data_IF_508790558503
#
_entry.id   IF_508790558503
#
_cell.length_a   1.000
_cell.length_b   1.000
_cell.length_c   1.000
_cell.angle_alpha   90.00
_cell.angle_beta   90.00
_cell.angle_gamma   90.00
#
_symmetry.space_group_name_H-M   'P 1'
#
loop_
_entity.id
_entity.type
_entity.pdbx_description
1 polymer ?
#
# COMPACT_ATOMS: atom_id res chain seq x y z
N UNK A 1 3.20 -14.64 -3.09
CA UNK A 1 4.42 -13.83 -2.24
C UNK A 1 3.76 -13.55 -1.11
N UNK A 2 4.27 -13.80 -0.07
CA UNK A 2 3.82 -13.17 1.28
C UNK A 2 4.90 -13.05 2.37
N UNK A 3 4.76 -11.36 2.50
CA UNK A 3 6.17 -11.31 3.47
C UNK A 3 6.38 -11.90 4.99
N UNK A 4 5.14 -12.64 5.53
CA UNK A 4 5.30 -13.67 6.92
C UNK A 4 4.64 -12.39 8.00
N UNK A 5 4.40 -11.20 7.35
CA UNK A 5 3.61 -9.65 8.31
C UNK A 5 2.48 -9.18 7.61
N UNK A 6 2.28 -8.53 7.05
CA UNK A 6 1.46 -7.39 6.00
C UNK A 6 0.86 -7.61 4.76
N UNK A 7 1.95 -7.75 4.13
CA UNK A 7 2.30 -7.59 2.78
C UNK A 7 1.99 -8.71 2.00
N UNK A 8 1.01 -8.69 0.99
CA UNK A 8 0.91 -9.97 -0.14
C UNK A 8 0.99 -9.69 -1.10
N UNK A 9 1.83 -9.98 -1.79
CA UNK A 9 1.55 -10.09 -3.73
C UNK A 9 0.84 -11.34 -4.08
N UNK A 10 -0.11 -10.74 -5.09
CA UNK A 10 -0.51 -11.67 -5.83
C UNK A 10 -0.10 -11.71 -7.07
N UNK A 11 0.54 -12.86 -7.54
CA UNK A 11 0.67 -12.73 -9.37
C UNK A 11 -0.30 -13.64 -9.96
N UNK A 12 -0.62 -13.63 -10.81
CA UNK A 12 -1.80 -14.40 -11.83
C UNK A 12 -1.17 -14.39 -13.21
N UNK A 13 -1.53 -15.07 -13.84
CA UNK A 13 -1.17 -15.07 -15.50
C UNK A 13 -1.78 -14.35 -16.50
N UNK A 14 -1.62 -13.79 -17.31
CA UNK A 14 -2.31 -13.48 -18.26
C UNK A 14 -3.74 -13.67 -18.92
N UNK A 15 -3.48 -15.38 -18.53
CA UNK A 15 -5.02 -15.89 -19.09
C UNK A 15 -6.25 -15.40 -18.39
N UNK A 16 -5.59 -15.10 -17.19
CA UNK A 16 -7.15 -14.50 -16.24
C UNK A 16 -7.28 -13.30 -16.47
N UNK A 17 -6.97 -12.39 -17.00
CA UNK A 17 -7.16 -11.30 -17.84
C UNK A 17 -8.91 -10.84 -17.92
N UNK A 18 -9.86 -10.51 -17.48
CA UNK A 18 -10.93 -9.99 -17.28
C UNK A 18 -11.99 -11.07 -16.78
N UNK A 19 -11.10 -11.84 -16.05
CA UNK A 19 -11.35 -13.07 -15.66
C UNK A 19 -11.37 -13.05 -13.78
N UNK A 20 -11.42 -12.33 -12.75
CA UNK A 20 -10.72 -11.93 -11.44
C UNK A 20 -12.21 -11.24 -11.03
N UNK A 21 -12.26 -10.72 -10.07
CA UNK A 21 -12.85 -9.74 -9.30
C UNK A 21 -12.69 -10.01 -7.98
N UNK A 22 -13.06 -8.64 -6.84
CA UNK A 22 -12.85 -9.04 -5.84
C UNK A 22 -11.98 -7.22 -5.50
N UNK A 23 -11.22 -7.36 -4.18
CA UNK A 23 -10.36 -5.84 -4.26
C UNK A 23 -9.07 -5.74 -4.58
N UNK A 24 -8.63 -6.18 -5.83
CA UNK A 24 -7.68 -6.19 -6.50
C UNK A 24 -7.79 -5.93 -8.04
N UNK A 25 -9.41 -5.36 -7.85
CA UNK A 25 -10.05 -5.40 -9.49
C UNK A 25 -9.99 -6.68 -10.56
N UNK A 26 -10.43 -6.16 -11.68
CA UNK A 26 -11.12 -7.34 -12.34
C UNK A 26 -9.89 -7.55 -13.51
N UNK A 27 -8.66 -7.03 -13.33
CA UNK A 27 -7.75 -7.18 -13.94
C UNK A 27 -7.90 -7.10 -15.86
N UNK A 28 -8.23 -6.38 -16.16
CA UNK A 28 -8.64 -6.06 -17.78
C UNK A 28 -7.97 -4.65 -18.50
N UNK A 29 -7.14 -4.33 -17.52
CA UNK A 29 -5.52 -3.47 -17.70
C UNK A 29 -6.50 -1.90 -17.89
N UNK A 30 -7.61 -1.62 -17.49
CA UNK A 30 -8.90 -0.55 -16.85
C UNK A 30 -9.14 0.17 -15.69
N UNK A 31 -7.92 0.83 -15.05
CA UNK A 31 -7.95 0.91 -13.69
C UNK A 31 -9.56 1.96 -13.38
N UNK A 32 -10.57 2.92 -14.41
CA UNK A 32 -11.68 2.84 -14.31
C UNK A 32 -12.74 2.13 -13.67
N UNK A 33 -12.68 1.03 -13.91
CA UNK A 33 -13.29 -0.05 -13.57
C UNK A 33 -13.26 -1.01 -12.53
N UNK A 34 -12.14 -0.42 -11.72
CA UNK A 34 -11.53 -1.60 -10.59
C UNK A 34 -12.23 -1.53 -9.29
N UNK A 35 -13.22 -0.33 -9.10
CA UNK A 35 -14.09 -0.38 -8.19
C UNK A 35 -15.21 -1.09 -8.67
N UNK A 36 -15.60 -2.05 -9.13
CA UNK A 36 -16.58 -2.79 -9.39
C UNK A 36 -17.17 -3.84 -8.45
N UNK A 37 -18.50 -3.63 -7.44
CA UNK A 37 -18.82 -3.87 -6.49
C UNK A 37 -19.29 -5.52 -6.53
N UNK A 38 -19.36 -6.31 -5.85
CA UNK A 38 -20.13 -7.57 -5.96
C UNK A 38 -21.33 -7.94 -6.71
N UNK A 39 -22.28 -6.98 -6.88
CA UNK A 39 -23.83 -6.79 -7.50
C UNK A 39 -22.89 -6.31 -9.06
N UNK A 40 -21.98 -6.09 -9.66
CA UNK A 40 -21.33 -5.89 -10.81
C UNK A 40 -21.87 -4.45 -10.63
N UNK A 41 -21.75 -3.09 -10.09
CA UNK A 41 -21.98 -2.20 -10.07
C UNK A 41 -20.66 -1.41 -10.27
N UNK A 42 -20.16 -0.65 -11.25
CA UNK A 42 -19.35 0.56 -10.65
C UNK A 42 -19.59 1.47 -10.51
N UNK A 43 -18.81 1.81 -9.06
CA UNK A 43 -19.00 2.91 -8.29
C UNK A 43 -17.03 3.87 -7.88
N UNK A 44 -18.01 4.89 -7.30
CA UNK A 44 -16.92 6.11 -7.50
C UNK A 44 -15.95 5.69 -5.64
N UNK A 45 -17.34 5.28 -4.67
CA UNK A 45 -16.72 5.61 -3.58
C UNK A 45 -15.93 4.15 -3.18
N UNK A 46 -14.77 4.81 -2.07
CA UNK A 46 -14.35 2.93 -2.20
C UNK A 46 -14.93 2.59 -1.01
N UNK A 47 -15.67 2.93 0.00
CA UNK A 47 -15.94 2.32 1.01
C UNK A 47 -17.01 1.33 0.34
N UNK A 48 -17.96 2.04 -0.39
CA UNK A 48 -19.68 1.41 -0.80
C UNK A 48 -18.43 -0.23 -2.08
N UNK A 49 -17.10 0.28 -2.44
CA UNK A 49 -16.78 -0.71 -3.24
C UNK A 49 -16.02 -1.66 -2.02
N UNK A 50 -15.53 -1.18 -1.22
CA UNK A 50 -14.65 -2.28 -0.16
C UNK A 50 -15.93 -2.90 0.62
N UNK A 51 -17.09 -2.67 1.07
CA UNK A 51 -18.02 -3.30 2.18
C UNK A 51 -18.61 -4.37 1.02
N UNK A 52 -18.82 -3.94 0.06
CA UNK A 52 -19.48 -4.91 -1.16
C UNK A 52 -18.92 -6.52 -0.96
N UNK A 53 -17.64 -6.69 -1.11
CA UNK A 53 -17.03 -7.86 -0.78
C UNK A 53 -16.68 -8.13 1.02
N UNK A 54 -17.05 -7.66 1.34
CA UNK A 54 -17.18 -8.57 2.58
C UNK A 54 -18.03 -9.73 2.69
N UNK A 55 -17.07 -10.91 3.30
CA UNK A 55 -17.41 -12.31 3.18
C UNK A 55 -18.59 -12.38 4.04
N UNK A 56 -18.71 -12.11 5.33
CA UNK A 56 -19.83 -12.18 6.64
C UNK A 56 -20.71 -11.32 6.67
N UNK A 57 -22.00 -11.25 6.05
CA UNK A 57 -23.15 -10.58 6.83
C UNK A 57 -23.00 -10.00 7.80
N UNK A 58 -22.31 -10.60 9.04
CA UNK A 58 -22.17 -9.94 10.45
C UNK A 58 -21.15 -9.17 10.85
N UNK A 59 -20.20 -8.59 10.02
CA UNK A 59 -18.73 -8.39 9.51
C UNK A 59 -19.60 -6.46 9.82
N UNK A 60 -19.14 -5.55 10.41
CA UNK A 60 -19.58 -4.23 10.49
C UNK A 60 -18.74 -3.70 8.81
N UNK A 61 -19.67 -2.65 8.70
CA UNK A 61 -19.40 -2.17 7.36
C UNK A 61 -17.90 -0.98 8.07
N UNK A 62 -17.07 -0.76 7.19
CA UNK A 62 -15.91 -0.42 7.19
C UNK A 62 -16.13 1.26 7.05
N UNK A 63 -15.97 2.22 7.73
CA UNK A 63 -16.29 3.80 7.54
C UNK A 63 -14.79 4.01 7.28
N UNK A 64 -14.60 5.90 7.10
CA UNK A 64 -13.57 6.21 6.83
C UNK A 64 -13.30 6.76 8.29
N UNK A 65 -11.92 5.87 8.19
CA UNK A 65 -10.39 6.18 9.65
C UNK A 65 -10.19 7.76 8.97
N UNK A 66 -9.71 8.37 10.28
CA UNK A 66 -9.43 9.87 10.35
C UNK A 66 -8.32 9.62 10.11
N UNK A 67 -7.02 10.57 9.25
CA UNK A 67 -5.60 10.43 9.46
C UNK A 67 -4.88 10.35 10.39
N UNK A 68 -4.10 9.03 10.94
CA UNK A 68 -3.68 8.76 12.00
C UNK A 68 -2.42 9.64 12.51
N UNK A 69 -1.53 10.41 11.76
CA UNK A 69 -1.00 11.51 11.37
C UNK A 69 -1.86 13.17 12.14
N UNK A 70 -3.43 13.22 11.57
CA UNK A 70 -3.71 14.31 12.28
C UNK A 70 -3.86 13.89 13.72
N UNK A 71 -4.32 12.90 14.46
CA UNK A 71 -4.48 12.17 15.82
C UNK A 71 -3.63 12.67 16.30
N UNK A 72 -2.26 12.26 15.68
CA UNK A 72 -0.74 11.76 16.66
C UNK A 72 0.53 12.91 15.79
N UNK A 73 0.87 14.17 16.43
CA UNK A 73 0.84 15.12 15.70
C UNK A 73 2.54 14.88 15.86
N UNK A 74 2.97 14.70 16.88
CA UNK A 74 4.24 14.44 17.40
C UNK A 74 5.00 13.83 16.36
N UNK A 75 4.05 12.04 16.30
CA UNK A 75 4.32 10.40 14.95
C UNK A 75 4.56 11.70 13.64
N UNK A 76 3.83 12.03 13.27
CA UNK A 76 3.36 12.95 12.04
C UNK A 76 4.83 13.34 11.33
N UNK A 77 5.39 14.32 12.20
CA UNK A 77 7.18 14.68 11.96
C UNK A 77 8.07 13.45 11.77
N UNK A 78 7.91 12.89 12.80
CA UNK A 78 9.04 11.64 12.54
C UNK A 78 8.25 10.76 11.40
N UNK A 79 7.34 10.26 11.33
CA UNK A 79 7.20 9.45 10.34
C UNK A 79 7.70 9.84 8.58
N UNK A 80 7.51 11.15 8.58
CA UNK A 80 7.47 12.29 7.21
C UNK A 80 9.17 11.92 7.10
N UNK A 81 9.71 12.23 8.33
CA UNK A 81 11.24 12.18 8.07
C UNK A 81 12.07 11.16 8.05
N UNK A 82 11.21 9.81 8.41
CA UNK A 82 12.24 8.61 8.36
C UNK A 82 11.40 8.47 6.67
N UNK A 83 10.31 8.19 6.49
CA UNK A 83 9.85 7.87 5.00
C UNK A 83 9.94 9.17 4.19
N UNK A 84 11.20 9.98 4.47
CA UNK A 84 11.51 10.47 3.34
C UNK A 84 12.25 10.06 2.01
N UNK A 85 13.20 8.83 2.74
CA UNK A 85 14.13 8.18 1.93
C UNK A 85 13.20 7.77 1.32
N UNK A 86 12.06 7.12 0.94
CA UNK A 86 11.52 6.61 -0.42
C UNK A 86 11.70 8.28 -2.04
N UNK A 87 11.51 8.94 -1.41
CA UNK A 87 11.35 10.59 -2.18
C UNK A 87 12.98 10.85 -2.14
N UNK A 88 14.30 10.05 -1.32
CA UNK A 88 15.57 10.57 -1.55
C UNK A 88 16.41 9.91 -2.55
N UNK A 89 17.82 10.53 -2.19
CA UNK A 89 18.73 10.11 -3.61
C UNK A 89 18.78 8.84 -3.27
N UNK A 90 18.68 8.22 -2.27
CA UNK A 90 18.63 6.56 -2.32
C UNK A 90 18.31 5.63 -2.79
N UNK A 91 16.34 6.27 -3.80
CA UNK A 91 16.08 5.55 -4.58
C UNK A 91 15.72 6.27 -5.79
N UNK A 92 16.75 7.61 -6.12
CA UNK A 92 16.43 8.00 -7.10
C UNK A 92 16.46 7.39 -8.67
N UNK A 93 17.07 6.02 -8.63
CA UNK A 93 17.25 5.56 -9.53
C UNK A 93 16.18 4.81 -10.08
N UNK A 94 15.22 4.35 -9.22
CA UNK A 94 13.70 3.95 -9.25
C UNK A 94 12.69 4.98 -9.29
N UNK A 95 12.71 5.93 -9.13
CA UNK A 95 12.03 7.32 -9.42
C UNK A 95 11.37 7.29 -10.31
N UNK A 96 12.24 7.50 -11.63
CA UNK A 96 11.56 7.37 -13.04
C UNK A 96 11.24 5.63 -13.51
N UNK A 97 10.87 5.17 -12.90
CA UNK A 97 10.15 4.04 -13.45
C UNK A 97 8.92 3.28 -12.10
N UNK A 98 9.10 3.71 -11.10
CA UNK A 98 7.57 3.55 -10.07
C UNK A 98 7.36 4.73 -9.61
N UNK A 99 6.36 5.44 -9.16
CA UNK A 99 6.31 6.45 -8.83
C UNK A 99 5.87 6.77 -6.99
N UNK A 100 7.52 6.95 -6.56
CA UNK A 100 6.82 7.01 -5.14
C UNK A 100 6.28 7.89 -4.32
N UNK A 101 5.37 8.23 -4.95
CA UNK A 101 4.57 9.44 -3.99
C UNK A 101 3.37 8.46 -3.22
N UNK A 102 2.89 7.41 -3.85
CA UNK A 102 1.79 6.66 -3.19
C UNK A 102 2.47 5.99 -1.54
N UNK A 103 3.48 5.36 -2.52
CA UNK A 103 4.67 4.70 -1.24
C UNK A 103 4.49 5.24 -0.13
N UNK A 104 5.30 6.70 -0.41
CA UNK A 104 5.24 7.87 0.77
C UNK A 104 4.52 7.82 1.70
N UNK A 105 2.96 8.13 1.22
CA UNK A 105 1.69 8.57 1.80
C UNK A 105 1.23 7.18 2.65
N UNK A 106 1.58 6.34 1.98
CA UNK A 106 1.69 5.21 3.22
C UNK A 106 2.36 4.81 3.84
N UNK A 107 3.65 4.75 3.64
CA UNK A 107 4.55 4.96 4.71
C UNK A 107 4.33 5.94 5.68
N UNK A 108 4.22 7.11 5.66
CA UNK A 108 3.83 8.01 6.63
C UNK A 108 2.69 7.53 7.65
N UNK A 109 1.31 7.19 6.94
CA UNK A 109 0.07 6.46 7.20
C UNK A 109 0.01 5.83 8.29
N UNK A 110 1.12 4.74 7.63
CA UNK A 110 1.18 3.30 8.65
C UNK A 110 2.20 3.59 9.48
N UNK A 111 3.74 4.64 9.63
CA UNK A 111 4.10 4.92 10.79
C UNK A 111 3.47 5.92 11.63
N UNK A 112 2.64 6.61 11.27
CA UNK A 112 1.59 7.45 12.35
C UNK A 112 0.89 6.36 12.95
N UNK A 113 0.28 5.60 12.40
CA UNK A 113 -0.66 4.31 13.23
C UNK A 113 0.14 3.39 13.58
N UNK A 114 1.28 3.28 13.61
CA UNK A 114 1.58 1.74 14.54
C UNK A 114 2.21 2.17 16.15
N UNK A 115 0.98 3.05 17.02
CA UNK A 115 1.45 3.28 18.25
C UNK A 115 1.11 2.48 19.55
N UNK A 116 1.29 1.59 19.28
CA UNK A 116 1.28 0.69 20.86
C UNK A 116 2.58 -0.11 20.48
N UNK A 117 3.61 -0.06 19.96
CA UNK A 117 5.07 -0.86 19.89
C UNK A 117 5.19 -1.14 18.32
N UNK A 118 6.41 -1.62 17.82
CA UNK A 118 6.77 -1.96 17.01
C UNK A 118 6.89 -0.87 15.68
N UNK A 119 6.99 0.24 15.64
CA UNK A 119 7.35 1.50 15.13
C UNK A 119 8.36 1.32 14.27
N UNK A 120 9.48 0.82 14.24
CA UNK A 120 10.44 0.33 13.41
C UNK A 120 9.54 -0.67 11.97
N UNK A 121 9.00 -1.52 12.74
CA UNK A 121 8.41 -3.12 11.68
C UNK A 121 7.62 -2.12 10.99
N UNK A 122 6.51 -0.84 11.15
CA UNK A 122 5.94 -0.49 9.87
C UNK A 122 6.57 0.05 9.05
N UNK A 123 7.50 0.92 9.45
CA UNK A 123 8.14 1.88 8.90
C UNK A 123 8.85 0.68 7.79
N UNK A 124 10.32 -0.18 8.17
CA UNK A 124 10.65 -0.84 7.20
C UNK A 124 9.65 -1.95 6.32
N UNK A 125 8.47 -2.17 6.55
CA UNK A 125 7.60 -3.03 5.84
C UNK A 125 7.29 -2.10 4.79
N UNK A 126 7.03 -0.87 5.11
CA UNK A 126 6.96 0.35 3.98
C UNK A 126 7.75 0.65 2.85
N UNK A 127 8.90 0.93 3.54
CA UNK A 127 9.91 1.19 2.82
C UNK A 127 10.20 0.04 1.53
N UNK A 128 10.18 -1.14 2.37
CA UNK A 128 10.33 -2.46 1.31
C UNK A 128 9.43 -3.31 0.67
N UNK A 129 8.15 -2.32 0.74
CA UNK A 129 7.08 -2.49 -0.43
C UNK A 129 7.71 -1.51 -1.58
N UNK A 130 8.30 -0.35 -1.25
CA UNK A 130 8.43 0.50 -2.57
C UNK A 130 9.82 -0.12 -3.29
N UNK A 131 11.31 -0.64 -2.36
CA UNK A 131 12.62 -1.22 -2.60
C UNK A 131 11.56 -2.72 -3.81
N UNK A 132 10.70 -3.63 -3.15
CA UNK A 132 10.21 -4.68 -4.22
C UNK A 132 9.69 -4.25 -5.43
N UNK A 133 8.85 -2.98 -5.42
CA UNK A 133 8.19 -2.54 -7.09
C UNK A 133 9.32 -1.75 -7.54
N UNK A 134 10.22 -1.47 -7.50
CA UNK A 134 11.58 -0.85 -7.82
C UNK A 134 12.61 -2.31 -8.47
N UNK A 135 12.57 -3.11 -7.11
CA UNK A 135 13.60 -4.26 -7.99
C UNK A 135 12.53 -5.26 -9.15
N UNK A 136 11.20 -5.04 -9.26
CA UNK A 136 10.48 -5.97 -10.15
C UNK A 136 10.15 -4.62 -11.40
N UNK A 137 10.42 -3.87 -11.60
CA UNK A 137 10.99 -2.74 -12.54
C UNK A 137 12.59 -2.95 -13.08
N UNK A 138 12.80 -3.62 -12.43
CA UNK A 138 14.43 -4.14 -12.37
C UNK A 138 15.40 -3.17 -12.23
N UNK A 139 15.58 -2.19 -10.62
CA UNK A 139 16.35 -2.19 -10.07
C UNK A 139 16.24 -2.39 -8.79
N UNK A 140 17.67 -2.99 -8.56
CA UNK A 140 17.83 -3.75 -7.36
C UNK A 140 18.34 -2.17 -6.62
N UNK A 141 18.12 -1.84 -5.45
CA UNK A 141 18.72 -0.75 -4.60
C UNK A 141 18.80 -1.54 -3.38
N UNK A 142 20.21 -0.85 -2.92
CA UNK A 142 20.36 -1.27 -1.16
C UNK A 142 20.55 -0.30 -0.36
N UNK A 143 19.14 -0.26 0.51
CA UNK A 143 18.73 0.95 1.19
C UNK A 143 18.81 1.11 2.39
N UNK A 144 18.78 -0.67 2.96
CA UNK A 144 19.15 -0.74 4.44
C UNK A 144 20.66 -0.65 5.09
N UNK A 145 21.20 -0.67 6.29
CA UNK A 145 21.84 0.48 7.16
C UNK A 145 22.31 -0.49 8.44
N UNK A 146 22.91 -0.16 9.17
CA UNK A 146 23.22 -0.62 10.69
C UNK A 146 22.19 0.53 11.30
N UNK A 147 21.92 1.90 10.83
CA UNK A 147 20.80 1.97 11.77
C UNK A 147 19.51 2.68 10.57
N UNK A 148 19.26 1.39 9.51
CA UNK A 148 18.07 1.86 8.84
C UNK A 148 17.57 0.25 8.63
N UNK A 149 16.66 -0.17 8.97
CA UNK A 149 16.42 -1.44 9.06
C UNK A 149 17.19 -2.30 8.43
#
# INVERSE_FOLDING_TARGET
MWDQKTSLFITISPQFQGQVCGLCGNYDGNSKNDFTTRSQEIVADVLQFGNSWKVSSSCPSAELISDPCASNRYRAAWSQKQCSIITSVTFQSCHSKVDPGPYFDSCVRDSCACDTGGDCECLCTAVAAYAKACNEAGTCIAWRTPKFC
#
